data_IF_884687269396
#
_entry.id   IF_884687269396
#
_cell.length_a   1.000
_cell.length_b   1.000
_cell.length_c   1.000
_cell.angle_alpha   90.00
_cell.angle_beta   90.00
_cell.angle_gamma   90.00
#
_symmetry.space_group_name_H-M   'P 1'
#
loop_
_entity.id
_entity.type
_entity.pdbx_description
1 polymer ?
#
# COMPACT_ATOMS: atom_id res chain seq x y z
N UNK A 1 18.43 31.94 -57.60
CA UNK A 1 19.86 32.08 -56.79
C UNK A 1 19.44 32.26 -55.49
N UNK A 2 19.59 31.17 -54.71
CA UNK A 2 19.14 31.08 -53.36
C UNK A 2 20.69 30.69 -52.42
N UNK A 3 20.85 31.45 -51.50
CA UNK A 3 22.14 31.72 -50.66
C UNK A 3 21.98 30.92 -49.23
N UNK A 4 23.05 30.00 -49.22
CA UNK A 4 23.28 29.38 -47.96
C UNK A 4 23.82 30.13 -47.35
N UNK A 5 23.58 30.33 -45.93
CA UNK A 5 24.22 30.97 -44.48
C UNK A 5 25.03 30.39 -43.93
N UNK A 6 25.65 28.83 -44.25
CA UNK A 6 27.27 28.36 -43.52
C UNK A 6 27.24 27.60 -45.04
N UNK A 7 28.62 26.95 -45.28
CA UNK A 7 28.92 25.96 -45.72
C UNK A 7 29.14 24.44 -45.34
N UNK A 8 28.72 23.24 -46.30
CA UNK A 8 28.25 22.46 -45.86
C UNK A 8 29.51 21.70 -45.03
N UNK A 9 29.71 21.62 -43.94
CA UNK A 9 30.88 20.70 -42.91
C UNK A 9 30.78 19.47 -42.82
N UNK A 10 31.52 18.26 -42.93
CA UNK A 10 31.30 16.72 -42.77
C UNK A 10 31.33 16.60 -41.71
N UNK A 11 30.57 16.03 -40.57
CA UNK A 11 30.73 15.41 -39.45
C UNK A 11 31.95 14.77 -39.21
N UNK A 12 32.51 14.26 -38.10
CA UNK A 12 33.38 13.38 -38.02
C UNK A 12 32.40 12.29 -37.20
N UNK A 13 32.99 10.69 -38.30
CA UNK A 13 32.30 9.97 -37.88
C UNK A 13 32.43 9.05 -36.18
N UNK A 14 31.00 9.18 -35.90
CA UNK A 14 31.47 8.39 -34.41
C UNK A 14 31.28 7.20 -34.24
N UNK A 15 32.11 6.73 -33.44
CA UNK A 15 32.52 5.34 -33.33
C UNK A 15 31.36 4.39 -32.82
N UNK A 16 30.64 3.06 -33.31
CA UNK A 16 29.16 3.11 -32.95
C UNK A 16 29.34 2.03 -31.77
N UNK A 17 30.45 2.14 -31.43
CA UNK A 17 30.67 0.83 -30.07
C UNK A 17 31.62 1.72 -28.85
N UNK A 18 30.90 1.41 -27.08
CA UNK A 18 31.78 2.00 -26.52
C UNK A 18 32.75 1.29 -25.88
N UNK A 19 33.99 0.98 -25.78
CA UNK A 19 35.03 0.33 -25.84
C UNK A 19 35.33 0.55 -24.16
N UNK A 20 35.61 -1.08 -23.38
CA UNK A 20 35.30 -0.73 -21.89
C UNK A 20 37.15 -0.64 -21.46
N UNK A 21 36.94 -0.40 -20.53
CA UNK A 21 38.92 0.10 -20.12
C UNK A 21 40.21 -1.28 -19.82
N UNK A 22 41.15 -0.25 -19.74
CA UNK A 22 42.03 0.00 -18.98
C UNK A 22 43.80 0.46 -19.04
N UNK A 23 44.14 0.47 -18.49
CA UNK A 23 45.65 1.06 -18.31
C UNK A 23 46.34 1.66 -19.09
N UNK A 24 46.57 3.49 -19.12
CA UNK A 24 47.74 3.91 -19.09
C UNK A 24 47.95 5.45 -18.63
N UNK A 25 48.81 6.08 -17.91
CA UNK A 25 48.98 7.21 -17.26
C UNK A 25 49.57 8.31 -18.66
N UNK A 26 48.45 9.11 -19.21
CA UNK A 26 49.21 10.51 -19.90
C UNK A 26 47.91 11.91 -19.21
N UNK A 27 48.64 12.36 -18.97
CA UNK A 27 48.10 14.09 -18.56
C UNK A 27 46.47 13.91 -18.96
N UNK A 28 45.70 14.26 -18.37
CA UNK A 28 44.76 14.37 -18.31
C UNK A 28 44.53 16.04 -18.13
N UNK A 29 44.57 16.67 -19.61
CA UNK A 29 44.43 17.76 -20.22
C UNK A 29 42.93 18.88 -19.04
N UNK A 30 42.33 19.24 -18.20
CA UNK A 30 41.10 19.41 -18.07
C UNK A 30 40.36 19.87 -19.04
N UNK A 31 39.49 18.79 -19.04
CA UNK A 31 37.98 18.67 -20.04
C UNK A 31 37.67 20.15 -19.62
N UNK A 32 38.22 21.79 -19.99
CA UNK A 32 36.95 22.24 -20.00
C UNK A 32 35.94 22.69 -20.37
N UNK A 33 35.19 22.23 -19.47
CA UNK A 33 33.88 22.34 -19.83
C UNK A 33 33.84 24.54 -19.58
N UNK A 34 33.30 24.67 -21.56
CA UNK A 34 32.85 25.78 -21.37
C UNK A 34 31.98 26.50 -20.06
N UNK A 35 32.42 27.49 -19.49
CA UNK A 35 31.76 27.69 -18.17
C UNK A 35 30.50 28.54 -18.55
N UNK A 36 29.52 27.61 -17.94
CA UNK A 36 27.86 28.23 -18.52
C UNK A 36 27.91 29.15 -18.50
N UNK A 37 28.50 30.37 -17.27
CA UNK A 37 29.78 31.38 -17.20
C UNK A 37 29.30 32.69 -18.40
N UNK A 38 29.80 31.45 -19.56
CA UNK A 38 29.90 33.09 -20.10
C UNK A 38 29.27 32.52 -22.15
N UNK A 39 28.47 31.39 -21.79
CA UNK A 39 27.71 30.71 -23.18
C UNK A 39 26.56 31.89 -23.57
N UNK A 40 26.93 32.62 -24.74
CA UNK A 40 26.00 33.27 -25.19
C UNK A 40 24.64 32.74 -25.40
N UNK A 41 24.30 31.23 -24.97
CA UNK A 41 22.83 30.36 -24.97
C UNK A 41 22.29 30.62 -23.91
N UNK A 42 22.65 30.75 -23.08
CA UNK A 42 22.22 30.70 -22.30
C UNK A 42 21.81 31.88 -21.16
N UNK A 43 20.35 32.63 -21.41
CA UNK A 43 19.59 33.43 -20.77
C UNK A 43 20.08 33.47 -19.44
N UNK A 44 20.43 34.52 -18.77
CA UNK A 44 20.90 34.42 -16.91
C UNK A 44 19.74 35.75 -16.86
N UNK A 45 18.17 35.61 -16.57
CA UNK A 45 17.18 36.09 -15.90
C UNK A 45 18.21 37.10 -14.68
N UNK A 46 17.75 38.23 -15.05
CA UNK A 46 18.45 39.29 -13.47
C UNK A 46 17.63 39.19 -12.25
N UNK A 47 17.92 38.37 -11.07
CA UNK A 47 16.92 38.56 -9.98
C UNK A 47 17.32 39.17 -8.90
N UNK A 48 17.56 40.25 -9.42
CA UNK A 48 17.72 42.04 -8.32
C UNK A 48 17.49 42.98 -9.14
N UNK A 49 15.84 43.28 -9.55
CA UNK A 49 16.03 44.50 -9.54
C UNK A 49 14.79 45.20 -9.11
N UNK A 50 14.99 44.68 -7.55
CA UNK A 50 13.67 45.63 -6.62
C UNK A 50 15.10 46.27 -6.12
N UNK A 51 15.85 47.67 -6.38
CA UNK A 51 16.40 48.72 -5.82
C UNK A 51 15.47 49.91 -6.16
N UNK A 52 14.48 50.75 -5.20
CA UNK A 52 14.26 51.76 -4.99
C UNK A 52 15.85 52.99 -4.89
N UNK A 53 15.76 53.51 -5.39
CA UNK A 53 16.72 54.97 -5.83
C UNK A 53 15.89 56.17 -5.71
N UNK A 54 16.07 56.89 -4.94
CA UNK A 54 15.43 58.52 -5.16
C UNK A 54 16.37 58.98 -6.67
N UNK A 55 15.25 59.55 -6.92
CA UNK A 55 15.15 60.93 -7.76
C UNK A 55 16.75 61.48 -7.53
N UNK A 56 17.50 61.15 -8.82
CA UNK A 56 18.62 62.62 -9.44
C UNK A 56 19.37 62.19 -10.62
N UNK A 57 18.79 62.85 -11.95
CA UNK A 57 19.67 62.45 -13.07
C UNK A 57 19.75 61.48 -14.07
N UNK A 58 18.81 60.72 -15.20
CA UNK A 58 19.21 60.12 -15.91
C UNK A 58 17.94 60.84 -16.96
N UNK A 59 18.07 61.00 -18.41
CA UNK A 59 17.52 61.64 -19.34
C UNK A 59 16.03 60.39 -19.67
N UNK A 60 14.60 60.92 -19.70
CA UNK A 60 13.61 60.43 -20.07
C UNK A 60 13.42 59.22 -21.24
N UNK A 61 13.05 58.09 -21.04
CA UNK A 61 12.99 56.81 -21.82
C UNK A 61 12.39 57.69 -23.29
N UNK A 62 11.31 58.50 -23.57
CA UNK A 62 10.77 59.08 -24.60
C UNK A 62 11.69 59.50 -25.09
N UNK A 63 12.46 60.46 -24.75
CA UNK A 63 13.51 61.33 -25.31
C UNK A 63 14.53 60.30 -26.47
N UNK A 64 14.88 59.18 -26.16
CA UNK A 64 15.82 58.52 -26.25
C UNK A 64 14.99 57.65 -27.69
N UNK A 65 14.00 57.47 -27.54
CA UNK A 65 12.86 57.05 -28.73
C UNK A 65 12.44 58.33 -29.69
N UNK A 66 12.12 59.00 -29.28
CA UNK A 66 12.21 60.59 -30.00
C UNK A 66 13.42 60.30 -31.25
N UNK A 67 14.30 60.33 -30.54
CA UNK A 67 16.36 60.35 -31.02
C UNK A 67 15.68 60.09 -32.35
N UNK A 68 15.80 58.10 -31.69
CA UNK A 68 16.04 57.39 -32.77
C UNK A 68 15.08 57.32 -34.03
N UNK A 69 13.73 57.35 -33.64
CA UNK A 69 12.75 57.48 -34.67
C UNK A 69 12.72 59.23 -35.62
N UNK A 70 13.57 59.71 -34.97
CA UNK A 70 13.81 61.34 -35.67
C UNK A 70 14.48 60.72 -36.49
N UNK A 71 16.09 60.24 -36.73
CA UNK A 71 16.80 59.61 -37.34
C UNK A 71 16.55 58.69 -37.92
N UNK A 72 15.86 57.81 -37.74
CA UNK A 72 15.02 57.00 -39.21
C UNK A 72 14.08 57.49 -40.34
N UNK A 73 13.58 58.90 -39.55
CA UNK A 73 12.56 59.49 -40.51
C UNK A 73 13.73 60.29 -41.20
N UNK A 74 14.52 61.05 -41.07
CA UNK A 74 15.27 61.65 -41.87
C UNK A 74 15.60 61.45 -43.15
N UNK A 75 15.75 60.52 -43.68
CA UNK A 75 15.94 59.99 -45.09
C UNK A 75 14.45 59.94 -45.52
N UNK A 76 13.70 59.39 -44.60
CA UNK A 76 12.43 59.55 -45.61
C UNK A 76 11.41 60.81 -45.56
N UNK A 77 11.71 61.52 -45.02
CA UNK A 77 11.61 63.30 -45.21
C UNK A 77 11.81 63.69 -46.23
N UNK A 78 13.72 63.89 -46.28
CA UNK A 78 13.77 64.35 -47.94
C UNK A 78 13.39 63.21 -49.12
N UNK A 79 13.45 62.43 -49.24
CA UNK A 79 12.90 61.67 -50.52
C UNK A 79 11.06 62.13 -50.61
N UNK A 80 10.57 62.38 -49.84
CA UNK A 80 8.81 62.92 -49.53
C UNK A 80 8.70 64.55 -49.94
N UNK A 81 10.09 65.33 -49.71
CA UNK A 81 10.23 66.80 -50.28
C UNK A 81 10.91 66.58 -51.64
N UNK A 82 11.37 65.93 -52.07
CA UNK A 82 11.59 66.10 -53.37
C UNK A 82 10.88 65.36 -54.42
N UNK A 83 9.70 64.84 -53.64
CA UNK A 83 8.61 64.15 -54.95
C UNK A 83 7.49 65.26 -54.81
N UNK A 84 7.14 65.92 -53.52
CA UNK A 84 6.20 67.10 -53.91
C UNK A 84 6.27 68.71 -53.97
N UNK A 85 7.48 68.65 -54.54
CA UNK A 85 7.74 69.89 -55.17
C UNK A 85 7.74 69.75 -56.99
N UNK A 86 6.53 70.74 -57.39
CA UNK A 86 6.32 70.64 -58.68
C UNK A 86 7.35 71.39 -59.27
N UNK A 87 8.31 70.61 -59.94
CA UNK A 87 9.88 70.99 -60.55
C UNK A 87 9.29 71.90 -61.34
N UNK A 88 9.75 73.26 -61.73
CA UNK A 88 9.67 73.97 -63.15
C UNK A 88 9.78 73.20 -64.44
N UNK A 89 8.75 72.57 -65.30
CA UNK A 89 9.45 71.93 -66.67
C UNK A 89 10.51 72.66 -67.23
N UNK A 90 11.18 71.52 -67.83
CA UNK A 90 12.65 71.70 -68.45
C UNK A 90 12.68 72.82 -69.55
N UNK A 91 13.74 73.57 -69.98
CA UNK A 91 13.41 74.49 -70.93
C UNK A 91 13.46 73.76 -72.30
N UNK A 92 12.12 73.81 -73.09
CA UNK A 92 12.38 73.60 -74.83
C UNK A 92 13.79 73.94 -75.38
N UNK A 93 14.11 72.80 -76.27
CA UNK A 93 15.71 72.45 -76.97
C UNK A 93 15.90 73.84 -77.23
N UNK A 94 17.20 74.49 -76.90
CA UNK A 94 17.22 75.50 -77.93
C UNK A 94 17.40 76.73 -77.12
N UNK A 95 16.57 77.02 -76.28
CA UNK A 95 16.36 77.97 -75.44
C UNK A 95 16.67 77.67 -73.65
N UNK A 96 17.56 78.58 -72.76
CA UNK A 96 17.95 79.29 -71.65
C UNK A 96 16.66 79.58 -71.13
N UNK A 97 16.66 79.41 -69.73
CA UNK A 97 15.52 79.78 -68.55
C UNK A 97 16.17 80.73 -67.93
N UNK A 98 15.46 82.20 -68.60
CA UNK A 98 15.99 83.34 -67.61
C UNK A 98 15.26 83.59 -65.93
N UNK A 99 15.87 83.74 -65.06
CA UNK A 99 15.29 84.55 -63.68
C UNK A 99 14.57 85.70 -63.49
N UNK A 100 13.23 85.74 -63.71
CA UNK A 100 12.53 86.74 -63.29
C UNK A 100 11.95 86.99 -62.09
N UNK A 101 12.61 88.31 -61.27
CA UNK A 101 12.34 88.83 -59.97
C UNK A 101 10.61 88.49 -60.00
N UNK A 102 10.39 86.99 -59.34
CA UNK A 102 8.88 87.06 -59.02
C UNK A 102 8.28 87.25 -57.26
N UNK A 103 9.40 87.81 -56.54
CA UNK A 103 9.68 88.56 -55.25
C UNK A 103 8.41 89.69 -55.70
N UNK A 104 7.44 90.02 -54.27
CA UNK A 104 6.73 90.77 -54.02
C UNK A 104 7.40 92.11 -53.87
N UNK A 105 8.07 93.03 -54.94
CA UNK A 105 8.39 93.79 -54.86
C UNK A 105 7.68 95.22 -55.24
N UNK A 106 7.37 96.22 -53.81
CA UNK A 106 6.37 96.90 -53.68
C UNK A 106 7.12 98.53 -53.75
N UNK A 107 7.02 99.01 -54.57
CA UNK A 107 7.42 100.49 -54.60
C UNK A 107 6.17 101.31 -54.36
N UNK A 108 6.49 102.19 -53.36
CA UNK A 108 5.19 103.05 -52.46
C UNK A 108 5.37 104.35 -53.42
N UNK A 109 4.62 104.84 -54.31
CA UNK A 109 4.22 105.76 -54.49
C UNK A 109 4.27 106.99 -54.29
N UNK A 110 4.69 108.01 -53.70
CA UNK A 110 4.16 109.15 -52.66
C UNK A 110 4.01 110.22 -53.13
N UNK A 111 3.17 110.12 -54.52
CA UNK A 111 2.52 111.32 -54.91
C UNK A 111 1.28 111.35 -54.59
N UNK A 112 0.91 112.78 -53.61
CA UNK A 112 -0.49 112.99 -52.64
C UNK A 112 -1.26 114.04 -54.12
N UNK A 113 -2.15 113.31 -54.48
CA UNK A 113 -3.41 113.91 -55.51
C UNK A 113 -3.89 115.20 -55.12
N UNK A 114 -3.32 116.35 -55.33
CA UNK A 114 -4.54 117.31 -54.94
C UNK A 114 -6.01 117.53 -54.99
N UNK A 115 -6.51 117.50 -53.58
CA UNK A 115 -8.06 117.06 -54.17
C UNK A 115 -8.82 118.84 -54.10
N UNK A 116 -9.92 118.77 -55.09
CA UNK A 116 -10.65 120.04 -55.21
C UNK A 116 -11.88 120.01 -55.13
N UNK A 117 -12.37 120.83 -54.23
CA UNK A 117 -14.01 120.81 -53.86
C UNK A 117 -14.96 121.81 -54.42
N UNK A 118 -15.53 121.06 -55.00
CA UNK A 118 -16.80 121.75 -56.36
C UNK A 118 -18.05 121.50 -55.38
N UNK A 119 -18.38 122.54 -54.95
CA UNK A 119 -20.04 122.46 -54.36
C UNK A 119 -20.94 122.48 -55.14
N UNK A 120 -22.14 121.69 -55.78
CA UNK A 120 -23.59 121.85 -56.86
C UNK A 120 -24.70 121.54 -56.16
N UNK A 121 -25.37 122.74 -56.50
CA UNK A 121 -26.82 123.00 -56.58
C UNK A 121 -27.47 121.98 -57.00
N UNK A 122 -28.08 121.44 -56.27
CA UNK A 122 -29.11 120.03 -56.68
C UNK A 122 -30.67 120.83 -56.21
N UNK A 123 -31.30 120.49 -57.49
CA UNK A 123 -33.16 120.59 -57.91
C UNK A 123 -33.67 119.87 -57.35
N UNK A 124 -34.81 119.88 -56.43
CA UNK A 124 -35.78 118.90 -55.81
C UNK A 124 -36.44 117.90 -56.70
N UNK A 125 -36.42 116.69 -56.29
CA UNK A 125 -36.19 115.35 -56.88
C UNK A 125 -37.65 114.92 -57.35
N UNK A 126 -38.44 114.50 -58.35
CA UNK A 126 -39.54 114.13 -58.32
C UNK A 126 -39.51 112.41 -58.20
N UNK A 127 -40.21 111.50 -57.72
CA UNK A 127 -40.14 110.71 -57.56
C UNK A 127 -40.36 109.66 -59.08
N UNK A 128 -39.55 108.99 -59.27
CA UNK A 128 -39.84 108.12 -60.40
C UNK A 128 -40.24 106.69 -60.14
N UNK A 129 -40.96 106.33 -60.49
CA UNK A 129 -41.85 105.00 -60.09
C UNK A 129 -40.91 103.57 -60.13
N UNK A 130 -40.87 102.74 -59.51
CA UNK A 130 -39.45 101.68 -59.16
C UNK A 130 -39.50 100.89 -59.93
N UNK A 131 -37.89 100.89 -61.07
CA UNK A 131 -37.97 100.00 -62.15
C UNK A 131 -38.16 98.42 -62.18
N UNK A 132 -39.16 97.76 -62.65
CA UNK A 132 -39.21 96.72 -62.62
C UNK A 132 -37.84 95.45 -62.51
N UNK A 133 -38.18 94.48 -61.59
CA UNK A 133 -37.05 93.70 -61.21
C UNK A 133 -36.96 92.89 -62.39
N UNK A 134 -35.31 93.32 -63.64
CA UNK A 134 -35.18 91.96 -64.15
C UNK A 134 -34.39 90.79 -63.66
N UNK A 135 -34.98 89.85 -64.27
CA UNK A 135 -35.18 87.96 -63.93
C UNK A 135 -34.95 87.78 -65.28
N UNK A 136 -33.59 87.25 -65.53
CA UNK A 136 -32.77 86.90 -66.50
C UNK A 136 -33.62 85.54 -66.63
N UNK A 137 -33.70 85.35 -68.01
CA UNK A 137 -33.97 83.94 -68.38
C UNK A 137 -33.13 82.55 -68.40
N UNK A 138 -33.37 82.07 -67.75
CA UNK A 138 -32.41 80.50 -67.51
C UNK A 138 -31.72 80.14 -68.55
N UNK A 139 -30.48 80.14 -68.99
CA UNK A 139 -29.75 79.97 -69.96
C UNK A 139 -28.77 78.83 -69.33
N UNK A 140 -28.99 77.66 -70.35
CA UNK A 140 -28.75 76.32 -69.65
C UNK A 140 -29.51 74.99 -70.61
N UNK A 141 -29.10 73.85 -70.74
CA UNK A 141 -29.77 72.90 -70.65
C UNK A 141 -29.56 71.98 -69.34
N UNK A 142 -30.71 71.70 -68.65
CA UNK A 142 -30.54 71.20 -67.60
C UNK A 142 -30.38 69.10 -68.06
N UNK A 143 -29.82 68.73 -67.71
CA UNK A 143 -29.04 67.61 -67.90
C UNK A 143 -29.61 66.43 -66.52
N UNK A 144 -29.84 65.49 -66.59
CA UNK A 144 -30.34 64.51 -65.23
C UNK A 144 -29.37 63.17 -66.03
N UNK A 145 -28.73 63.20 -65.27
CA UNK A 145 -27.90 61.43 -65.39
C UNK A 145 -28.14 60.81 -64.19
N UNK A 146 -28.94 59.57 -64.60
CA UNK A 146 -29.15 58.38 -63.39
C UNK A 146 -28.47 56.99 -63.54
N UNK A 147 -27.87 56.45 -62.62
CA UNK A 147 -27.26 55.10 -63.19
C UNK A 147 -28.61 53.83 -62.32
N UNK A 148 -28.77 53.04 -63.57
CA UNK A 148 -29.62 52.05 -63.25
C UNK A 148 -29.25 50.94 -62.50
N UNK A 149 -30.18 50.31 -61.87
CA UNK A 149 -29.75 49.24 -60.38
C UNK A 149 -29.34 48.37 -62.00
N UNK A 150 -27.90 47.41 -61.34
CA UNK A 150 -26.76 47.03 -61.86
C UNK A 150 -25.98 47.35 -63.50
N UNK A 151 -26.01 48.67 -63.41
CA UNK A 151 -25.28 49.52 -64.55
C UNK A 151 -23.61 49.37 -63.76
N UNK A 152 -23.19 49.39 -62.42
CA UNK A 152 -21.99 49.22 -61.70
C UNK A 152 -21.42 48.06 -61.23
N UNK A 153 -22.29 47.15 -60.94
CA UNK A 153 -21.65 45.92 -61.00
C UNK A 153 -20.44 45.31 -61.08
N UNK A 154 -19.68 44.59 -60.55
CA UNK A 154 -18.57 43.78 -61.30
C UNK A 154 -18.71 42.68 -60.41
N UNK A 155 -18.76 41.48 -61.66
CA UNK A 155 -19.08 40.45 -60.80
C UNK A 155 -17.65 39.47 -60.12
N UNK A 156 -16.60 40.37 -60.67
CA UNK A 156 -15.38 39.71 -60.01
C UNK A 156 -14.87 40.73 -58.76
N UNK A 157 -15.41 41.67 -58.42
CA UNK A 157 -15.36 42.28 -57.11
C UNK A 157 -16.71 41.85 -55.82
N UNK A 158 -17.88 41.72 -56.62
CA UNK A 158 -18.48 41.11 -55.60
C UNK A 158 -18.80 39.83 -55.01
N UNK A 159 -18.50 38.95 -55.90
CA UNK A 159 -17.77 37.51 -55.92
C UNK A 159 -17.08 37.09 -54.61
N UNK A 160 -16.09 37.72 -54.82
CA UNK A 160 -14.65 37.43 -54.09
C UNK A 160 -15.21 37.06 -52.07
N UNK A 161 -15.64 38.05 -51.53
CA UNK A 161 -15.96 37.34 -50.31
C UNK A 161 -17.12 36.39 -50.50
N UNK A 162 -17.93 36.26 -51.30
CA UNK A 162 -18.57 34.77 -51.32
C UNK A 162 -17.96 33.69 -51.71
N UNK A 163 -17.30 34.08 -52.11
CA UNK A 163 -16.11 32.71 -52.44
C UNK A 163 -15.16 33.00 -51.17
N UNK A 164 -14.37 33.67 -50.64
CA UNK A 164 -13.65 33.56 -49.29
C UNK A 164 -14.54 33.14 -47.93
N UNK A 165 -16.04 33.28 -47.75
CA UNK A 165 -16.66 32.49 -46.69
C UNK A 165 -16.81 31.32 -47.54
N UNK A 166 -16.72 30.64 -48.58
CA UNK A 166 -17.46 29.73 -48.84
C UNK A 166 -16.01 28.64 -48.87
N UNK A 167 -15.10 29.49 -49.64
CA UNK A 167 -13.84 28.31 -49.35
C UNK A 167 -13.32 28.34 -47.74
N UNK A 168 -13.27 29.43 -47.17
CA UNK A 168 -12.96 29.28 -45.98
C UNK A 168 -13.44 28.20 -44.76
N UNK A 169 -14.75 28.20 -44.29
CA UNK A 169 -15.82 27.68 -43.83
C UNK A 169 -15.46 26.03 -44.24
N UNK A 170 -15.50 25.43 -45.76
CA UNK A 170 -15.32 24.12 -46.34
C UNK A 170 -13.78 24.08 -46.03
N UNK A 171 -12.99 24.57 -45.58
CA UNK A 171 -11.66 24.10 -45.14
C UNK A 171 -11.52 24.50 -43.77
N UNK A 172 -12.33 24.79 -43.45
CA UNK A 172 -12.32 24.62 -41.38
C UNK A 172 -12.89 23.59 -41.21
N UNK A 173 -13.99 23.51 -41.77
CA UNK A 173 -14.86 22.38 -41.50
C UNK A 173 -14.07 21.43 -41.60
N UNK A 174 -13.90 21.25 -43.33
CA UNK A 174 -12.82 19.71 -43.28
C UNK A 174 -11.63 18.96 -42.05
N UNK A 175 -11.27 20.47 -41.65
CA UNK A 175 -9.93 20.59 -41.07
C UNK A 175 -10.39 19.79 -39.83
N UNK A 176 -11.58 20.32 -39.36
CA UNK A 176 -12.14 19.91 -37.84
C UNK A 176 -12.81 18.69 -37.66
N UNK A 177 -13.30 18.46 -39.01
CA UNK A 177 -14.16 16.83 -39.18
C UNK A 177 -12.75 15.59 -39.09
N UNK A 178 -11.49 15.89 -39.49
CA UNK A 178 -10.30 15.21 -39.80
C UNK A 178 -9.25 15.18 -38.39
N UNK A 179 -9.07 16.14 -37.79
CA UNK A 179 -8.94 16.13 -36.49
C UNK A 179 -9.94 15.22 -35.16
N UNK A 180 -11.09 15.19 -35.43
CA UNK A 180 -11.99 14.27 -34.72
C UNK A 180 -12.26 13.43 -34.57
N UNK A 181 -11.96 13.17 -36.64
CA UNK A 181 -11.45 11.60 -37.02
C UNK A 181 -10.30 10.75 -35.90
N UNK A 182 -9.35 11.68 -36.44
CA UNK A 182 -7.68 11.28 -35.78
C UNK A 182 -7.72 11.16 -34.36
N UNK A 183 -8.28 12.26 -33.64
CA UNK A 183 -8.71 11.98 -32.18
C UNK A 183 -9.34 10.48 -31.64
N UNK A 184 -10.67 10.23 -32.15
CA UNK A 184 -11.61 9.32 -32.09
C UNK A 184 -10.52 8.19 -32.50
N UNK A 185 -9.90 7.58 -33.56
CA UNK A 185 -8.57 6.92 -33.58
C UNK A 185 -7.89 6.70 -32.73
N UNK A 186 -7.31 7.50 -32.47
CA UNK A 186 -6.27 7.78 -31.11
C UNK A 186 -6.89 7.15 -29.87
N UNK A 187 -7.95 7.71 -29.52
CA UNK A 187 -8.56 7.20 -28.16
C UNK A 187 -9.34 5.47 -28.55
N UNK A 188 -9.65 4.96 -29.59
CA UNK A 188 -9.75 3.45 -30.10
C UNK A 188 -9.01 2.87 -29.43
N UNK A 189 -8.01 2.92 -30.16
CA UNK A 189 -6.45 2.13 -30.28
C UNK A 189 -5.96 2.87 -28.61
N UNK A 190 -6.16 3.47 -28.08
CA UNK A 190 -5.85 3.18 -26.39
C UNK A 190 -6.93 2.77 -25.51
N UNK A 191 -8.06 2.29 -26.02
CA UNK A 191 -8.79 1.39 -25.35
C UNK A 191 -8.62 0.08 -25.58
N UNK A 192 -8.38 -0.09 -26.62
CA UNK A 192 -8.11 -1.84 -27.39
C UNK A 192 -6.61 -1.93 -26.67
N UNK A 193 -5.64 -1.40 -26.54
CA UNK A 193 -4.98 -1.68 -25.85
C UNK A 193 -4.68 -1.80 -24.59
N UNK A 194 -5.26 -1.18 -23.90
CA UNK A 194 -5.77 -1.03 -22.58
C UNK A 194 -6.90 -2.52 -22.35
N UNK A 195 -7.21 -2.71 -22.96
CA UNK A 195 -8.33 -3.92 -22.79
C UNK A 195 -7.70 -5.28 -22.74
N UNK A 196 -6.83 -5.27 -23.96
CA UNK A 196 -5.75 -5.82 -24.00
C UNK A 196 -4.75 -6.39 -22.86
N UNK A 197 -4.42 -5.33 -22.76
CA UNK A 197 -3.57 -5.59 -21.37
C UNK A 197 -4.46 -5.87 -20.25
N UNK A 198 -5.22 -5.43 -20.08
CA UNK A 198 -6.38 -5.94 -18.89
C UNK A 198 -6.88 -7.47 -19.28
N UNK A 199 -7.22 -7.72 -19.99
CA UNK A 199 -7.38 -9.11 -20.38
C UNK A 199 -6.27 -10.08 -19.64
N UNK A 200 -5.15 -9.92 -20.77
CA UNK A 200 -3.94 -10.51 -19.95
C UNK A 200 -3.86 -10.43 -18.54
N UNK A 201 -4.20 -9.96 -17.93
CA UNK A 201 -3.81 -9.77 -16.39
C UNK A 201 -4.73 -10.26 -15.80
N UNK A 202 -5.84 -10.16 -16.17
CA UNK A 202 -7.04 -10.72 -15.36
C UNK A 202 -6.92 -12.84 -15.78
N UNK A 203 -6.40 -13.05 -16.98
CA UNK A 203 -5.74 -14.42 -17.22
C UNK A 203 -4.80 -14.81 -16.90
N UNK A 204 -4.12 -13.38 -16.18
CA UNK A 204 -2.38 -14.24 -15.31
C UNK A 204 -3.19 -14.44 -13.45
N UNK A 205 -3.96 -13.92 -13.40
CA UNK A 205 -4.38 -13.14 -11.70
C UNK A 205 -5.14 -14.79 -11.97
N UNK A 206 -6.14 -15.37 -12.74
CA UNK A 206 -6.78 -16.34 -12.74
C UNK A 206 -5.96 -17.59 -12.17
N UNK A 207 -4.49 -17.68 -13.20
CA UNK A 207 -3.74 -19.28 -12.96
C UNK A 207 -3.24 -18.56 -12.10
N UNK A 208 -2.70 -17.54 -11.14
CA UNK A 208 -2.03 -17.40 -10.11
C UNK A 208 -3.20 -18.00 -9.01
N UNK A 209 -4.34 -17.52 -8.85
CA UNK A 209 -5.39 -17.81 -8.11
C UNK A 209 -5.87 -19.48 -7.55
N UNK A 210 -5.89 -20.15 -9.12
CA UNK A 210 -5.87 -21.46 -9.11
C UNK A 210 -4.61 -22.18 -8.56
N UNK A 211 -3.60 -21.56 -8.50
CA UNK A 211 -2.16 -22.07 -8.11
C UNK A 211 -1.91 -21.78 -6.83
N UNK A 212 -2.76 -20.97 -6.09
CA UNK A 212 -2.89 -20.96 -5.04
C UNK A 212 -3.73 -21.14 -4.12
N UNK A 213 -4.81 -21.77 -4.80
CA UNK A 213 -6.23 -22.79 -4.18
C UNK A 213 -5.26 -23.98 -3.98
N UNK A 214 -4.80 -24.27 -5.23
CA UNK A 214 -3.97 -25.87 -5.40
C UNK A 214 -3.37 -26.14 -3.97
N UNK A 215 -2.11 -25.11 -3.67
CA UNK A 215 -1.14 -24.96 -2.40
C UNK A 215 -2.09 -25.08 -0.92
N UNK A 216 -2.72 -24.08 -1.15
CA UNK A 216 -3.88 -24.07 -0.17
C UNK A 216 -4.48 -24.97 0.60
N UNK A 217 -5.36 -26.00 0.13
CA UNK A 217 -5.61 -26.96 -0.21
C UNK A 217 -4.60 -28.16 0.22
N UNK A 218 -3.66 -28.13 -0.20
CA UNK A 218 -2.44 -29.62 -0.30
C UNK A 218 -1.71 -29.10 1.28
N UNK A 219 -1.51 -27.53 1.69
CA UNK A 219 -0.99 -27.05 3.02
C UNK A 219 -1.92 -27.64 3.89
N UNK A 220 -3.35 -27.56 3.36
CA UNK A 220 -4.62 -27.80 4.74
C UNK A 220 -4.50 -29.32 4.92
N UNK A 221 -4.57 -30.12 3.71
CA UNK A 221 -4.14 -31.24 3.67
C UNK A 221 -3.47 -31.50 4.72
N UNK A 222 -1.81 -31.44 4.58
CA UNK A 222 -0.31 -31.77 5.43
C UNK A 222 -0.72 -31.35 6.92
N UNK A 223 -1.45 -29.77 7.27
CA UNK A 223 -1.61 -29.94 8.46
C UNK A 223 -2.37 -30.67 8.99
N UNK A 224 -3.58 -30.86 8.67
CA UNK A 224 -4.80 -31.86 9.16
C UNK A 224 -3.98 -33.32 9.79
N UNK A 225 -2.88 -33.80 8.75
CA UNK A 225 -2.07 -35.26 8.91
C UNK A 225 -1.23 -34.89 10.22
N UNK A 226 -0.25 -33.88 9.75
CA UNK A 226 0.54 -33.56 11.08
C UNK A 226 -0.13 -33.34 12.71
N UNK A 227 -1.32 -32.63 12.16
CA UNK A 227 -2.08 -32.66 13.58
C UNK A 227 -2.54 -34.18 13.84
N UNK A 228 -3.32 -35.07 13.57
CA UNK A 228 -3.64 -36.05 13.81
C UNK A 228 -2.03 -36.95 13.97
N UNK A 229 -1.21 -37.10 13.67
CA UNK A 229 0.20 -37.80 13.69
C UNK A 229 0.66 -37.27 15.45
N UNK A 230 0.30 -35.87 15.58
CA UNK A 230 1.04 -35.20 16.80
C UNK A 230 -0.07 -36.00 17.65
N UNK A 231 -1.45 -35.41 17.57
CA UNK A 231 -2.58 -35.93 18.48
C UNK A 231 -2.60 -37.43 18.96
N UNK A 232 -2.27 -38.79 18.32
CA UNK A 232 -1.79 -39.93 18.27
C UNK A 232 -0.24 -40.49 18.72
N UNK A 233 1.07 -39.04 18.69
CA UNK A 233 1.87 -38.94 19.59
C UNK A 233 1.59 -39.10 20.63
N UNK A 234 1.25 -37.94 21.37
CA UNK A 234 0.37 -37.48 22.68
C UNK A 234 0.13 -38.56 23.34
N UNK A 235 -1.47 -39.08 22.53
CA UNK A 235 -1.89 -40.43 23.02
C UNK A 235 -0.98 -41.20 23.42
N UNK A 236 -0.03 -42.18 22.52
CA UNK A 236 1.23 -43.25 22.77
C UNK A 236 2.22 -42.61 24.40
N UNK A 237 2.39 -41.28 23.87
CA UNK A 237 3.44 -40.87 25.10
C UNK A 237 2.70 -40.79 26.60
N UNK A 238 1.47 -40.56 26.50
CA UNK A 238 0.63 -40.68 27.94
C UNK A 238 0.34 -41.85 28.44
N UNK A 239 -0.03 -42.93 27.19
CA UNK A 239 -0.10 -44.44 27.54
C UNK A 239 1.50 -45.35 28.37
N UNK A 240 2.18 -44.39 27.36
CA UNK A 240 3.94 -44.96 27.96
C UNK A 240 4.12 -44.38 29.22
N UNK A 241 3.81 -43.45 29.62
CA UNK A 241 4.38 -42.44 30.90
C UNK A 241 3.19 -43.16 32.17
N UNK A 242 1.67 -43.55 31.59
CA UNK A 242 1.10 -44.55 32.81
C UNK A 242 1.56 -45.30 32.79
N UNK A 243 1.98 -46.31 31.95
CA UNK A 243 3.00 -47.59 31.95
C UNK A 243 3.49 -47.78 32.62
N UNK A 244 4.86 -46.51 32.65
CA UNK A 244 5.93 -46.57 33.28
C UNK A 244 5.69 -46.28 34.50
N UNK A 245 4.94 -45.38 34.97
CA UNK A 245 4.63 -45.04 36.47
C UNK A 245 3.47 -46.17 36.95
N UNK A 246 3.09 -46.99 36.63
CA UNK A 246 2.14 -47.98 36.97
C UNK A 246 3.15 -48.81 37.55
N UNK A 247 4.12 -49.73 36.58
CA UNK A 247 5.41 -50.44 37.06
C UNK A 247 5.98 -49.68 37.95
N UNK A 248 6.88 -48.84 38.12
CA UNK A 248 7.50 -48.39 38.78
C UNK A 248 6.57 -48.42 40.44
N UNK A 249 5.75 -47.89 40.62
CA UNK A 249 4.87 -47.92 41.23
C UNK A 249 4.10 -49.00 41.92
N UNK A 250 3.82 -49.95 41.77
CA UNK A 250 3.53 -51.06 41.63
C UNK A 250 4.65 -52.36 42.06
N UNK A 251 6.42 -52.18 41.78
CA UNK A 251 7.56 -52.18 42.25
C UNK A 251 7.38 -51.65 43.48
N UNK A 252 7.71 -51.16 43.93
CA UNK A 252 7.71 -50.30 45.34
C UNK A 252 6.66 -50.99 46.31
N UNK A 253 5.05 -50.80 45.68
CA UNK A 253 4.06 -51.09 46.70
C UNK A 253 3.87 -52.67 47.19
N UNK A 254 4.03 -53.47 46.30
CA UNK A 254 3.99 -55.46 45.63
C UNK A 254 5.04 -55.70 47.21
N UNK A 255 6.33 -54.99 47.38
CA UNK A 255 6.96 -55.42 48.15
C UNK A 255 6.34 -55.00 49.87
N UNK A 256 6.20 -53.56 49.85
CA UNK A 256 5.79 -53.01 50.99
C UNK A 256 4.58 -53.47 51.00
N UNK A 257 3.46 -53.46 50.53
CA UNK A 257 2.28 -54.65 51.29
C UNK A 257 2.21 -56.28 51.53
N UNK A 258 3.59 -56.66 50.87
CA UNK A 258 3.46 -58.31 51.03
C UNK A 258 4.20 -58.03 52.49
N UNK A 259 5.37 -56.97 53.03
CA UNK A 259 5.69 -56.82 54.49
C UNK A 259 4.74 -56.41 55.71
N UNK A 260 4.22 -55.38 55.07
CA UNK A 260 3.52 -55.10 56.09
C UNK A 260 2.28 -56.44 56.25
N UNK A 261 1.75 -57.05 55.51
CA UNK A 261 0.55 -57.90 55.77
C UNK A 261 1.53 -59.19 56.39
N UNK A 262 3.02 -59.51 56.19
CA UNK A 262 4.07 -60.44 56.64
C UNK A 262 4.37 -60.25 58.45
N UNK A 263 4.19 -58.50 58.19
CA UNK A 263 4.57 -57.90 59.93
C UNK A 263 3.33 -57.87 60.72
N UNK A 264 2.24 -58.23 60.06
CA UNK A 264 0.53 -57.95 60.70
C UNK A 264 0.44 -59.26 60.93
N UNK A 265 1.19 -60.22 60.88
CA UNK A 265 0.78 -62.06 60.62
C UNK A 265 0.10 -62.59 60.03
N UNK A 266 -0.63 -62.25 58.84
CA UNK A 266 -1.76 -62.53 58.16
C UNK A 266 -1.01 -63.88 57.28
N UNK A 267 0.59 -64.39 56.80
CA UNK A 267 0.80 -65.02 56.44
C UNK A 267 1.47 -66.06 57.47
N UNK A 268 0.71 -66.72 57.86
CA UNK A 268 1.61 -67.61 59.03
C UNK A 268 1.59 -69.36 58.18
N UNK A 269 2.44 -69.83 58.99
CA UNK A 269 2.38 -71.33 58.30
C UNK A 269 1.58 -72.39 58.79
N UNK A 270 0.48 -72.86 58.08
CA UNK A 270 -0.98 -73.76 58.51
C UNK A 270 -0.02 -74.79 59.63
N UNK A 271 1.01 -74.91 59.47
CA UNK A 271 1.24 -76.38 60.51
C UNK A 271 1.90 -75.73 61.77
N UNK A 272 2.09 -74.40 61.94
CA UNK A 272 2.84 -73.72 63.27
C UNK A 272 1.66 -73.22 63.86
N UNK A 273 0.60 -72.87 63.13
CA UNK A 273 -0.96 -72.77 63.63
C UNK A 273 -1.79 -73.36 64.02
N UNK A 274 -1.81 -74.75 63.48
CA UNK A 274 -2.57 -76.34 63.96
C UNK A 274 -1.55 -76.58 64.89
N UNK A 275 -0.60 -76.78 65.28
CA UNK A 275 0.26 -77.07 66.33
C UNK A 275 -0.54 -76.51 67.44
N UNK A 276 -0.09 -74.56 67.42
CA UNK A 276 -0.24 -73.83 68.28
C UNK A 276 -2.06 -73.76 68.78
N UNK A 277 -3.30 -74.12 67.64
CA UNK A 277 -4.59 -73.92 68.19
C UNK A 277 -4.67 -75.03 68.34
N UNK A 278 -4.56 -76.83 68.08
CA UNK A 278 -4.78 -78.29 67.85
C UNK A 278 -4.38 -79.04 68.80
N UNK A 279 -2.23 -79.08 68.18
CA UNK A 279 -2.32 -79.83 69.47
C UNK A 279 -1.47 -79.20 70.92
N UNK A 280 -1.22 -78.00 70.78
CA UNK A 280 -1.05 -78.06 72.44
C UNK A 280 -2.04 -77.70 73.05
N UNK A 281 -3.75 -77.74 72.78
CA UNK A 281 -4.47 -78.05 73.69
C UNK A 281 -4.63 -78.93 73.87
N UNK A 282 -4.90 -80.08 72.68
CA UNK A 282 -4.99 -81.54 73.00
C UNK A 282 -4.12 -81.73 73.96
N UNK A 283 -2.98 -81.54 73.81
CA UNK A 283 -1.45 -82.35 74.50
C UNK A 283 -1.89 -81.36 76.05
N UNK A 284 -2.35 -80.35 76.32
CA UNK A 284 -2.14 -79.61 78.23
C UNK A 284 -3.51 -80.92 78.38
N UNK A 285 -4.87 -81.08 77.48
CA UNK A 285 -5.71 -81.80 78.20
C UNK A 285 -5.51 -83.17 78.59
N UNK A 286 -4.57 -83.95 77.77
CA UNK A 286 -3.91 -85.04 78.16
C UNK A 286 -3.49 -85.00 79.41
N UNK A 287 -2.82 -83.98 79.17
CA UNK A 287 -1.43 -84.04 80.70
C UNK A 287 -2.42 -83.51 81.46
N UNK A 288 -3.84 -82.86 81.62
CA UNK A 288 -4.13 -82.55 83.20
C UNK A 288 -5.06 -84.15 83.27
N UNK A 289 -5.72 -84.73 82.16
CA UNK A 289 -6.30 -85.86 82.73
C UNK A 289 -5.12 -86.99 83.33
N UNK A 290 -4.32 -86.72 82.89
CA UNK A 290 -3.31 -87.57 83.93
C UNK A 290 -3.13 -87.19 84.89
N UNK A 291 -2.46 -85.90 85.20
CA UNK A 291 -2.43 -85.35 86.41
C UNK A 291 -3.70 -85.60 87.39
N UNK A 292 -5.43 -85.41 86.81
CA UNK A 292 -6.31 -85.65 87.58
C UNK A 292 -6.63 -87.24 88.06
N UNK A 293 -6.00 -88.03 86.92
CA UNK A 293 -5.65 -89.39 87.57
C UNK A 293 -5.27 -90.21 88.82
N UNK A 294 -3.51 -89.11 88.65
CA UNK A 294 -2.94 -89.22 89.78
C UNK A 294 -3.30 -88.77 90.76
N UNK A 295 -4.17 -87.77 91.27
CA UNK A 295 -4.24 -86.96 92.09
C UNK A 295 -5.79 -87.58 92.76
N UNK A 296 -6.71 -88.34 91.67
CA UNK A 296 -7.87 -89.43 92.15
C UNK A 296 -6.98 -90.99 92.76
N UNK A 297 -5.43 -91.05 92.51
CA UNK A 297 -4.91 -92.37 92.73
C UNK A 297 -4.56 -91.89 94.63
N UNK A 298 -3.76 -90.73 94.49
CA UNK A 298 -3.67 -90.55 95.53
C UNK A 298 -5.01 -90.18 96.88
N UNK A 299 -5.55 -88.99 96.46
CA UNK A 299 -7.02 -89.95 97.17
C UNK A 299 -7.24 -90.72 97.89
N UNK A 300 -7.72 -91.81 96.59
CA UNK A 300 -8.33 -92.62 96.89
C UNK A 300 -7.32 -93.57 98.14
N UNK A 301 -5.67 -93.62 97.77
CA UNK A 301 -5.04 -94.15 98.72
C UNK A 301 -5.04 -93.62 100.04
N UNK A 302 -5.30 -92.02 100.02
CA UNK A 302 -5.56 -91.69 101.72
C UNK A 302 -6.68 -92.03 101.95
N UNK A 303 -7.82 -92.12 101.21
CA UNK A 303 -9.18 -92.91 101.63
C UNK A 303 -9.07 -94.23 102.19
N UNK A 304 -8.21 -95.32 101.28
CA UNK A 304 -7.80 -96.52 102.00
C UNK A 304 -7.13 -96.21 103.28
N UNK A 305 -5.99 -95.72 103.30
CA UNK A 305 -4.64 -95.62 104.27
C UNK A 305 -5.96 -95.20 105.67
N UNK A 306 -7.66 -94.28 105.57
CA UNK A 306 -7.90 -94.09 106.47
C UNK A 306 -8.84 -95.11 106.88
N UNK A 307 -9.02 -95.98 105.80
CA UNK A 307 -10.12 -96.81 106.25
C UNK A 307 -8.86 -97.66 107.00
N UNK A 308 -8.07 -98.20 106.46
CA UNK A 308 -7.04 -98.95 107.30
C UNK A 308 -7.40 -98.86 108.65
N UNK A 309 -6.84 -97.52 108.93
CA UNK A 309 -6.12 -97.01 110.30
C UNK A 309 -7.92 -96.88 111.12
N UNK A 310 -8.76 -96.29 110.68
CA UNK A 310 -10.01 -96.63 111.70
C UNK A 310 -10.59 -97.90 111.58
N UNK A 311 -10.31 -98.79 110.76
CA UNK A 311 -9.94 -100.59 111.03
C UNK A 311 -9.71 -100.82 111.86
N UNK A 312 -8.37 -100.90 112.32
CA UNK A 312 -7.34 -100.60 113.23
C UNK A 312 -7.77 -99.90 114.58
N UNK A 313 -8.47 -98.87 114.72
CA UNK A 313 -8.57 -98.12 115.69
C UNK A 313 -9.84 -98.94 116.26
N UNK A 314 -10.83 -99.57 115.73
CA UNK A 314 -11.91 -99.86 115.69
C UNK A 314 -11.70 -101.56 116.38
N UNK A 315 -10.68 -102.24 115.94
CA UNK A 315 -9.93 -103.15 116.44
C UNK A 315 -9.34 -103.40 117.85
N UNK A 316 -8.79 -102.13 118.78
CA UNK A 316 -8.05 -101.73 119.33
C UNK A 316 -9.41 -101.57 120.48
N UNK A 317 -10.12 -100.85 119.64
CA UNK A 317 -11.59 -100.27 120.96
C UNK A 317 -12.57 -101.72 121.27
N UNK A 318 -12.05 -102.92 120.65
CA UNK A 318 -12.69 -104.01 121.02
C UNK A 318 -12.06 -104.99 121.96
N UNK A 319 -11.91 -105.01 123.57
CA UNK A 319 -11.40 -106.25 123.90
C UNK A 319 -11.75 -107.42 123.33
N UNK A 320 -10.57 -108.30 123.60
CA UNK A 320 -11.00 -109.69 123.11
C UNK A 320 -12.10 -110.97 124.17
N UNK A 321 -12.91 -111.83 123.99
CA UNK A 321 -13.72 -112.44 124.47
C UNK A 321 -13.14 -114.00 123.99
N UNK A 322 -12.98 -114.91 125.38
CA UNK A 322 -12.07 -115.96 125.59
C UNK A 322 -12.94 -117.53 124.68
N UNK A 323 -11.61 -118.45 124.87
CA UNK A 323 -12.19 -119.46 124.58
C UNK A 323 -13.29 -120.33 124.48
N UNK A 324 -14.00 -121.09 123.92
CA UNK A 324 -14.14 -122.77 123.96
C UNK A 324 -14.60 -123.50 122.87
N UNK A 325 -13.63 -124.43 121.97
CA UNK A 325 -14.03 -125.90 121.73
C UNK A 325 -14.94 -126.69 121.37
N UNK A 326 -14.69 -126.88 120.09
CA UNK A 326 -15.50 -128.42 119.35
C UNK A 326 -16.90 -128.58 119.08
N UNK A 327 -17.33 -129.24 118.19
CA UNK A 327 -17.38 -130.85 117.07
C UNK A 327 -18.27 -130.53 115.65
N UNK A 328 -18.34 -131.69 115.31
CA UNK A 328 -17.51 -132.24 113.84
C UNK A 328 -17.93 -132.28 112.51
N UNK A 329 -17.63 -132.60 111.98
CA UNK A 329 -17.62 -133.69 110.68
C UNK A 329 -18.51 -133.61 109.85
N UNK A 330 -18.49 -133.33 108.29
CA UNK A 330 -18.70 -134.55 107.57
C UNK A 330 -18.34 -134.02 106.34
N UNK A 331 -17.05 -134.59 105.04
CA UNK A 331 -17.19 -134.82 103.99
C UNK A 331 -17.46 -135.38 103.12
N UNK A 332 -17.86 -134.85 101.37
CA UNK A 332 -17.15 -135.12 100.59
C UNK A 332 -16.71 -133.98 99.06
N UNK A 333 -15.45 -134.44 98.67
CA UNK A 333 -14.98 -134.22 97.11
C UNK A 333 -15.74 -134.66 96.15
N UNK A 334 -15.99 -134.47 95.07
CA UNK A 334 -14.92 -134.65 94.27
C UNK A 334 -14.41 -133.35 93.17
N UNK A 335 -12.92 -132.81 92.93
CA UNK A 335 -12.49 -132.20 92.33
C UNK A 335 -12.32 -133.07 90.58
N UNK A 336 -12.61 -131.73 89.45
CA UNK A 336 -11.88 -131.37 88.34
C UNK A 336 -12.76 -130.20 87.86
N UNK A 337 -11.97 -129.89 86.31
CA UNK A 337 -12.30 -128.56 85.27
C UNK A 337 -11.91 -127.38 85.64
N UNK A 338 -11.04 -126.91 85.08
CA UNK A 338 -11.12 -125.70 84.10
C UNK A 338 -12.16 -125.75 82.83
N UNK A 339 -11.71 -125.25 82.55
CA UNK A 339 -11.10 -123.95 81.52
C UNK A 339 -11.83 -122.54 81.13
N UNK A 340 -11.26 -121.99 80.89
CA UNK A 340 -11.13 -121.00 79.12
C UNK A 340 -11.89 -120.07 79.06
N UNK A 341 -11.45 -119.03 78.29
CA UNK A 341 -12.04 -118.17 77.35
C UNK A 341 -13.11 -116.75 77.90
N UNK A 342 -12.55 -115.57 77.75
CA UNK A 342 -12.49 -114.62 76.05
C UNK A 342 -11.46 -113.67 76.29
#
# INVERSE_FOLDING_TARGET
>A
PYSFCSEPHSLPARPKYRSQTNAAETEKVPVRYPNIMIDPRVVRGKALSLRLLPQGAQPSAPEVKRQKNAQKKAPARKLTQEQIQPGTPEPVEGREHVYVQTELYLEEISDLIVEVDGECQTDEFLDRPPTPLFIPAKTGKDVATQIEEGELFDFDIEVKPILEVLVGKTVEQALLEVMEEEELAQLLSHQRAFTELRNAEFAELQRLEEQDRRIREEKERRRLEHLEKLRKQKETAEKIAAQAFAQRYLADLIPSVFNNLHDSGFFYDPIERAVETEFLPWLMSEVEETLQRKVLGRVMLDSLIRTVVEKRLDEFSHPPPSDQTEAPAEEPKPADAAPQVS
#
